data_IF_112545177628
#
_entry.id   IF_112545177628
#
_cell.length_a   1.000
_cell.length_b   1.000
_cell.length_c   1.000
_cell.angle_alpha   90.00
_cell.angle_beta   90.00
_cell.angle_gamma   90.00
#
_symmetry.space_group_name_H-M   'P 1'
#
loop_
_entity.id
_entity.type
_entity.pdbx_description
1 polymer ?
#
# COMPACT_ATOMS: atom_id res chain seq x y z
N UNK A 1 -7.56 0.85 -3.16
CA UNK A 1 -6.23 0.88 -2.41
C UNK A 1 -5.20 1.29 -3.47
N UNK A 2 -4.37 1.72 -3.07
CA UNK A 2 -3.06 2.46 -4.04
C UNK A 2 -1.52 1.69 -3.53
N UNK A 3 -1.05 1.15 -4.61
CA UNK A 3 0.48 0.97 -4.29
C UNK A 3 1.54 1.62 -5.02
N UNK A 4 2.72 2.07 -4.79
CA UNK A 4 3.89 2.39 -5.42
C UNK A 4 5.25 1.68 -4.88
N UNK A 5 5.69 1.08 -6.23
CA UNK A 5 6.68 0.44 -6.10
C UNK A 5 7.47 0.49 -7.32
N UNK A 6 8.87 0.00 -7.47
CA UNK A 6 9.75 0.16 -8.50
C UNK A 6 9.03 -0.29 -9.77
N UNK A 7 7.82 -1.29 -10.20
CA UNK A 7 7.59 -1.49 -11.38
C UNK A 7 6.12 -1.71 -10.89
N UNK A 8 5.65 -1.74 -12.30
CA UNK A 8 4.18 -1.96 -12.22
C UNK A 8 3.69 -2.79 -12.06
N UNK A 9 4.91 -3.99 -12.42
CA UNK A 9 4.20 -5.21 -12.28
C UNK A 9 4.63 -5.68 -10.59
N UNK A 10 5.22 -5.17 -9.89
CA UNK A 10 5.34 -5.37 -8.28
C UNK A 10 4.21 -4.78 -7.46
N UNK A 11 3.60 -3.49 -8.17
CA UNK A 11 2.68 -2.86 -7.68
C UNK A 11 1.34 -3.62 -7.72
N UNK A 12 1.59 -4.16 -8.70
CA UNK A 12 -0.23 -5.52 -9.41
C UNK A 12 0.21 -6.35 -8.36
N UNK A 13 0.68 -7.02 -8.25
CA UNK A 13 1.54 -7.99 -7.46
C UNK A 13 0.70 -7.48 -5.76
N UNK A 14 1.70 -6.71 -5.82
CA UNK A 14 1.44 -6.39 -3.82
C UNK A 14 0.21 -5.88 -3.63
N UNK A 15 -0.96 -5.00 -4.61
CA UNK A 15 -1.91 -4.41 -4.60
C UNK A 15 -3.30 -5.62 -4.32
N UNK A 16 -3.17 -6.60 -5.60
CA UNK A 16 -3.90 -8.01 -5.52
C UNK A 16 -3.90 -8.80 -4.50
N UNK A 17 -2.52 -8.73 -3.60
CA UNK A 17 -2.02 -9.68 -2.29
C UNK A 17 -2.80 -9.25 -1.03
N UNK A 18 -2.27 -7.59 -0.90
CA UNK A 18 -2.89 -7.05 0.24
C UNK A 18 -4.38 -6.31 0.36
N UNK A 19 -5.18 -6.20 -0.70
CA UNK A 19 -6.66 -6.79 -1.58
C UNK A 19 -7.08 -7.64 -0.93
N UNK A 20 -6.28 -9.21 -0.84
CA UNK A 20 -7.15 -10.38 -0.20
C UNK A 20 -6.82 -10.35 1.68
N UNK A 21 -5.59 -10.38 2.03
CA UNK A 21 -5.10 -9.84 3.31
C UNK A 21 -6.03 -8.54 3.83
N UNK A 22 -6.54 -9.16 5.28
CA UNK A 22 -7.03 -8.24 6.37
C UNK A 22 -6.02 -6.96 6.37
N UNK A 23 -6.41 -6.21 6.45
CA UNK A 23 -5.87 -4.52 6.14
C UNK A 23 -4.86 -4.22 6.80
N UNK A 24 -5.13 -4.74 7.87
CA UNK A 24 -3.38 -4.54 9.38
C UNK A 24 -2.56 -5.00 8.47
N UNK A 25 -2.75 -6.52 8.05
CA UNK A 25 -1.50 -7.62 7.74
C UNK A 25 -1.32 -7.10 6.20
N UNK A 26 -2.22 -6.60 5.30
CA UNK A 26 -2.22 -6.08 3.89
C UNK A 26 -1.02 -4.48 4.11
N UNK A 27 -1.42 -3.81 4.84
CA UNK A 27 -0.51 -2.98 5.27
C UNK A 27 0.99 -3.54 5.71
N UNK A 28 0.85 -4.33 6.18
CA UNK A 28 2.39 -4.84 6.46
C UNK A 28 3.35 -5.47 5.84
N UNK A 29 2.50 -6.28 4.93
CA UNK A 29 3.24 -6.55 3.45
C UNK A 29 3.98 -5.80 2.47
N UNK A 30 2.62 -4.62 2.62
CA UNK A 30 3.40 -3.67 1.64
C UNK A 30 4.62 -3.29 2.04
N UNK A 31 4.90 -2.92 3.62
CA UNK A 31 5.75 -2.34 4.14
C UNK A 31 7.17 -3.00 4.63
N UNK A 32 7.25 -4.20 4.35
CA UNK A 32 7.78 -5.72 4.50
C UNK A 32 8.59 -5.79 2.92
N UNK A 33 8.10 -5.07 2.12
CA UNK A 33 8.15 -5.54 0.43
C UNK A 33 9.75 -4.50 0.14
N UNK A 34 10.74 -3.95 0.03
CA UNK A 34 11.45 -3.47 -0.49
C UNK A 34 11.20 -2.20 -1.74
N UNK A 35 11.24 -0.58 -1.53
CA UNK A 35 11.05 0.14 -2.16
C UNK A 35 9.50 0.27 -2.72
N UNK A 36 8.41 -0.32 -1.74
CA UNK A 36 7.15 -0.72 -2.16
C UNK A 36 6.72 0.84 -0.72
N UNK A 37 5.91 1.24 -1.55
CA UNK A 37 4.57 2.10 -0.83
C UNK A 37 3.17 2.06 -0.56
N UNK A 38 2.06 1.98 0.37
CA UNK A 38 0.76 2.16 -0.14
C UNK A 38 -0.11 2.11 1.09
N UNK A 39 -1.36 2.32 0.49
CA UNK A 39 -2.17 3.29 1.12
C UNK A 39 -3.79 2.00 1.14
N UNK A 40 -4.13 1.31 1.94
CA UNK A 40 -5.52 1.15 1.89
C UNK A 40 -6.63 1.71 2.49
N UNK A 41 -7.65 2.06 1.97
CA UNK A 41 -8.55 2.83 2.62
C UNK A 41 -9.70 1.68 2.32
N UNK A 42 -10.70 1.73 4.05
CA UNK A 42 -11.86 1.10 4.15
C UNK A 42 -12.87 2.26 4.17
N UNK A 43 -13.92 1.85 4.58
CA UNK A 43 -15.18 2.29 5.21
C UNK A 43 -15.16 3.26 6.87
N UNK A 44 -14.03 2.68 7.44
CA UNK A 44 -13.88 3.21 8.69
C UNK A 44 -12.19 3.85 9.14
N UNK A 45 -11.52 3.76 8.34
CA UNK A 45 -9.99 3.88 8.18
C UNK A 45 -9.10 3.55 7.40
N UNK A 46 -7.74 4.16 7.66
CA UNK A 46 -7.09 4.52 6.12
C UNK A 46 -5.76 3.43 6.96
N UNK A 47 -5.29 2.45 6.12
CA UNK A 47 -4.07 1.97 7.03
C UNK A 47 -2.99 1.77 5.60
N UNK A 48 -1.94 3.24 5.98
CA UNK A 48 -0.46 3.42 5.13
C UNK A 48 0.82 2.88 5.93
N UNK A 49 1.76 2.65 4.57
CA UNK A 49 2.81 2.66 5.17
C UNK A 49 3.77 3.94 5.61
N UNK A 50 4.46 4.01 6.39
CA UNK A 50 5.77 5.12 6.60
C UNK A 50 5.82 6.22 5.34
N UNK A 51 5.85 5.88 4.35
CA UNK A 51 6.83 6.15 3.08
C UNK A 51 5.50 6.77 2.33
N UNK A 52 4.04 6.52 2.26
CA UNK A 52 3.39 6.77 1.28
C UNK A 52 3.07 8.35 1.85
N UNK A 53 3.27 9.12 2.76
CA UNK A 53 3.00 9.93 2.95
C UNK A 53 3.85 10.89 1.88
N UNK A 54 5.00 10.54 1.66
CA UNK A 54 5.50 11.12 0.49
C UNK A 54 5.21 11.81 -0.87
N UNK A 55 4.12 10.83 -1.02
CA UNK A 55 3.61 11.21 -2.34
C UNK A 55 2.00 11.45 -2.53
N UNK A 56 1.65 11.95 -1.50
CA UNK A 56 0.29 12.38 -1.16
C UNK A 56 0.57 14.20 -1.66
N UNK A 57 0.11 14.67 -2.69
CA UNK A 57 -0.16 15.97 -3.17
C UNK A 57 -1.27 16.75 -2.22
N UNK A 58 -1.13 17.89 -1.50
CA UNK A 58 -1.85 18.58 -1.02
C UNK A 58 -3.14 18.93 -2.10
N UNK A 59 -4.17 19.26 -2.01
CA UNK A 59 -5.30 19.92 -2.60
C UNK A 59 -5.19 21.95 -2.70
#
# INVERSE_FOLDING_TARGET
MTVIAPTCVQAGVLSTTAFILPPEEGRRFIQESPGADGCILTAHARYQTRGFFNYVVPQ
#
